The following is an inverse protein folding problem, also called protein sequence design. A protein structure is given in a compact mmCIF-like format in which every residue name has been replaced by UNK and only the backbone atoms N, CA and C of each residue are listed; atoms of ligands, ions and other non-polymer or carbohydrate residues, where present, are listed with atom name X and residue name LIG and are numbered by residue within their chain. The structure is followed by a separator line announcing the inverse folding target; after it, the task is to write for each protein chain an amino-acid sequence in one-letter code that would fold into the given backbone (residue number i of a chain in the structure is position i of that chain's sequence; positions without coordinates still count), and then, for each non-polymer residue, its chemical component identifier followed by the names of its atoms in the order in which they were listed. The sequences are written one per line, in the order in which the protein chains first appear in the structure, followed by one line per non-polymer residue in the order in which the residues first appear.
data_IF_828212727699
#
_entry.id   IF_828212727699
#
_cell.length_a   1.000
_cell.length_b   1.000
_cell.length_c   1.000
_cell.angle_alpha   90.00
_cell.angle_beta   90.00
_cell.angle_gamma   90.00
#
_symmetry.space_group_name_H-M   'P 1'
#
loop_
_entity.id
_entity.type
_entity.pdbx_description
1 polymer ?
#
# COMPACT_ATOMS: atom_id res chain seq x y z
N UNK A 1 42.87 6.49 -12.00
CA UNK A 1 42.01 8.11 -12.18
C UNK A 1 40.88 8.33 -11.06
N UNK A 2 41.32 8.77 -9.62
CA UNK A 2 40.48 9.45 -8.66
C UNK A 2 40.10 11.13 -8.93
N UNK A 3 39.20 11.51 -8.95
CA UNK A 3 38.51 12.52 -8.67
C UNK A 3 37.64 13.06 -7.72
N UNK A 4 38.25 13.93 -6.56
CA UNK A 4 37.78 14.28 -5.28
C UNK A 4 37.32 15.41 -5.66
N UNK A 5 36.23 15.88 -5.42
CA UNK A 5 35.39 17.00 -4.88
C UNK A 5 35.28 18.03 -3.98
N UNK A 6 36.13 18.90 -3.78
CA UNK A 6 35.60 20.34 -2.26
C UNK A 6 34.91 21.27 -2.87
N UNK A 7 33.51 20.71 -2.08
CA UNK A 7 32.47 21.96 -2.31
C UNK A 7 32.39 22.46 -0.78
N UNK A 8 32.74 23.85 -0.80
CA UNK A 8 32.60 24.63 0.55
C UNK A 8 31.45 24.63 1.10
N UNK A 9 31.30 24.66 2.77
CA UNK A 9 30.71 25.20 3.39
C UNK A 9 29.32 26.07 2.86
N UNK A 10 28.31 26.03 2.48
CA UNK A 10 27.23 26.90 3.20
C UNK A 10 26.69 26.43 4.31
N UNK A 11 26.39 26.78 5.10
CA UNK A 11 25.55 26.07 6.42
C UNK A 11 23.77 26.84 5.57
N UNK A 12 23.23 26.24 4.98
CA UNK A 12 22.33 26.15 4.28
C UNK A 12 21.56 25.47 5.97
N UNK A 13 20.50 25.76 6.68
CA UNK A 13 20.06 25.56 7.69
C UNK A 13 18.83 24.17 7.24
N UNK A 14 19.05 23.27 6.95
CA UNK A 14 17.94 22.59 6.72
C UNK A 14 17.09 22.52 7.70
N UNK A 15 15.92 23.45 7.81
CA UNK A 15 14.54 23.60 8.35
C UNK A 15 14.50 22.02 7.84
N UNK A 16 13.55 21.08 8.51
CA UNK A 16 13.22 20.17 8.10
C UNK A 16 11.19 21.05 7.66
N UNK A 17 11.50 21.69 6.87
CA UNK A 17 10.27 21.27 6.87
C UNK A 17 8.97 20.34 7.00
N UNK A 18 8.50 20.15 7.66
CA UNK A 18 6.98 19.24 7.43
C UNK A 18 6.48 19.69 7.16
N UNK A 19 6.42 19.70 5.61
CA UNK A 19 5.55 19.65 4.52
C UNK A 19 4.35 18.69 5.13
N UNK A 20 3.79 18.79 5.54
CA UNK A 20 2.23 17.80 5.55
C UNK A 20 2.18 17.63 4.22
N UNK A 21 3.05 16.46 3.64
CA UNK A 21 2.46 15.14 2.82
C UNK A 21 0.94 15.50 2.55
N UNK A 22 -0.26 14.91 2.01
CA UNK A 22 -1.36 14.78 2.45
C UNK A 22 -0.74 12.90 2.89
N UNK A 23 -1.32 12.87 3.51
CA UNK A 23 -0.73 11.86 4.25
C UNK A 23 -1.40 10.45 3.47
N UNK A 24 -1.16 10.06 2.51
CA UNK A 24 -1.62 9.29 1.23
C UNK A 24 -1.41 7.42 2.44
N UNK A 25 -2.42 6.62 2.91
CA UNK A 25 -2.51 5.53 3.53
C UNK A 25 -1.37 5.15 3.73
N UNK A 26 -0.94 4.48 4.90
CA UNK A 26 0.31 3.44 5.20
C UNK A 26 0.65 2.60 4.52
N UNK A 27 0.01 1.83 3.47
CA UNK A 27 -0.35 1.25 2.75
C UNK A 27 -0.75 1.41 1.40
N UNK A 28 -0.41 2.22 0.72
CA UNK A 28 -0.52 2.85 -0.23
C UNK A 28 -0.44 2.17 -1.39
N UNK A 29 1.26 1.70 -1.25
CA UNK A 29 2.02 0.45 -2.16
C UNK A 29 2.25 -0.74 -1.78
N UNK A 30 2.66 -1.49 -2.57
CA UNK A 30 2.90 -2.86 -2.30
C UNK A 30 4.05 -2.80 -1.81
N UNK A 31 4.75 -2.43 -1.88
CA UNK A 31 5.96 -2.56 -1.08
C UNK A 31 5.82 -1.87 0.72
N UNK A 32 4.95 -1.28 1.25
CA UNK A 32 4.40 -1.28 2.30
C UNK A 32 2.60 -1.68 2.79
N UNK A 33 2.51 -3.46 1.81
CA UNK A 33 1.46 -3.80 2.01
C UNK A 33 1.06 -4.19 3.64
N UNK A 34 -0.36 -3.40 4.09
CA UNK A 34 -0.79 -4.00 5.68
C UNK A 34 -0.57 -5.18 5.49
N UNK A 35 -0.02 -6.45 6.43
CA UNK A 35 0.22 -7.66 6.52
C UNK A 35 -0.75 -8.30 7.81
N UNK A 36 -1.35 -8.69 7.30
CA UNK A 36 -3.33 -9.37 7.64
C UNK A 36 -2.81 -11.17 8.32
N UNK A 37 -2.80 -10.68 9.35
CA UNK A 37 -2.20 -12.52 9.76
C UNK A 37 -3.89 -13.39 10.20
N UNK A 38 -3.96 -14.35 9.36
CA UNK A 38 -4.44 -15.25 9.29
C UNK A 38 -4.89 -16.40 10.25
N UNK A 39 -6.04 -16.49 10.95
CA UNK A 39 -5.69 -17.92 12.42
C UNK A 39 -6.50 -18.63 11.70
N UNK A 40 -6.93 -20.10 11.96
CA UNK A 40 -7.20 -20.92 11.28
C UNK A 40 -8.80 -20.93 11.98
N UNK A 41 -9.50 -20.93 11.06
CA UNK A 41 -11.16 -20.80 11.88
C UNK A 41 -11.49 -20.09 12.46
N UNK A 42 -11.02 -18.79 12.25
CA UNK A 42 -11.48 -17.55 12.70
C UNK A 42 -11.70 -16.38 11.73
N UNK A 43 -12.43 -15.16 11.88
CA UNK A 43 -12.11 -14.25 10.73
C UNK A 43 -11.37 -13.26 11.13
N UNK A 44 -10.50 -12.48 10.04
CA UNK A 44 -9.46 -11.35 10.73
C UNK A 44 -10.10 -10.18 9.54
N UNK A 45 -10.41 -9.41 10.21
CA UNK A 45 -10.75 -8.05 9.85
C UNK A 45 -9.50 -6.93 9.65
N UNK A 46 -9.39 -6.38 8.31
CA UNK A 46 -8.33 -5.35 7.92
C UNK A 46 -9.07 -4.13 7.54
N UNK A 47 -8.78 -3.10 8.03
CA UNK A 47 -9.04 -2.05 7.81
C UNK A 47 -8.74 -0.83 6.74
N UNK A 48 -8.87 -0.28 6.13
CA UNK A 48 -8.10 0.97 5.53
C UNK A 48 -8.78 2.31 4.62
N UNK A 49 -8.23 2.91 4.40
CA UNK A 49 -8.66 3.96 3.48
C UNK A 49 -7.92 4.31 2.35
N UNK A 50 -8.60 4.71 1.15
CA UNK A 50 -8.06 4.73 -0.21
C UNK A 50 -8.22 6.83 -0.87
N UNK A 51 -8.86 6.97 0.43
CA UNK A 51 -8.56 8.56 0.71
C UNK A 51 -6.89 9.30 0.80
N UNK A 52 -6.45 10.10 -0.52
CA UNK A 52 -5.50 10.25 -0.71
C UNK A 52 -4.49 9.06 -1.56
N UNK A 53 -4.96 7.92 -1.54
CA UNK A 53 -3.90 6.81 -2.30
C UNK A 53 -3.73 7.10 -3.33
N UNK A 54 -2.73 6.22 -3.85
CA UNK A 54 -1.96 6.58 -5.55
C UNK A 54 -3.00 5.33 -6.51
N UNK A 55 -3.05 5.59 -7.44
CA UNK A 55 -3.92 4.85 -8.79
C UNK A 55 -2.62 3.44 -8.40
N UNK A 56 -3.75 2.34 -8.55
CA UNK A 56 -2.67 0.88 -8.59
C UNK A 56 -2.89 0.82 -10.69
N UNK A 57 -1.73 0.97 -10.99
CA UNK A 57 -2.01 0.38 -12.66
C UNK A 57 -1.66 -0.77 -13.34
N UNK A 58 -2.33 -1.58 -12.06
CA UNK A 58 -2.31 -3.25 -12.23
C UNK A 58 -3.45 -3.53 -13.51
N UNK A 59 -3.32 -4.70 -14.20
CA UNK A 59 -3.74 -5.01 -15.35
C UNK A 59 -5.45 -5.52 -15.11
N UNK A 60 -6.45 -5.81 -16.19
CA UNK A 60 -7.36 -6.26 -16.11
C UNK A 60 -7.33 -7.53 -15.58
N UNK A 61 -8.82 -7.43 -14.53
CA UNK A 61 -8.53 -9.12 -14.20
C UNK A 61 -9.89 -9.32 -13.81
N UNK A 62 -11.34 -9.28 -14.89
CA UNK A 62 -12.41 -9.30 -14.42
C UNK A 62 -12.73 -8.29 -14.63
N UNK A 63 -12.20 -7.06 -13.86
CA UNK A 63 -12.87 -5.80 -14.15
C UNK A 63 -11.47 -5.03 -13.90
N UNK A 64 -11.81 -3.46 -14.38
CA UNK A 64 -10.07 -2.67 -14.23
C UNK A 64 -10.79 -1.65 -12.87
N UNK A 65 -9.10 -1.27 -12.73
CA UNK A 65 -9.08 -0.51 -11.57
C UNK A 65 -9.53 1.03 -11.99
N UNK A 66 -10.49 1.67 -11.30
CA UNK A 66 -10.98 2.76 -12.22
C UNK A 66 -10.46 3.82 -10.69
N UNK A 67 -10.42 3.45 -9.51
CA UNK A 67 -10.01 4.52 -8.50
C UNK A 67 -8.47 3.85 -7.69
N UNK A 68 -8.12 4.76 -7.11
CA UNK A 68 -7.02 4.16 -5.89
C UNK A 68 -7.74 2.99 -5.28
N UNK A 69 -6.48 2.54 -4.54
CA UNK A 69 -6.30 0.95 -4.10
C UNK A 69 -5.31 1.03 -2.75
N UNK A 70 -5.46 0.17 -2.03
CA UNK A 70 -4.17 -0.34 -1.21
C UNK A 70 -3.84 -1.43 -1.11
N UNK A 71 -3.15 -1.84 -0.24
CA UNK A 71 -2.30 -2.95 -0.53
C UNK A 71 -2.33 -3.93 1.09
N UNK A 72 -2.82 -5.11 1.37
CA UNK A 72 -2.70 -6.13 1.99
C UNK A 72 -2.30 -7.07 1.64
N UNK A 73 -1.30 -8.08 2.54
CA UNK A 73 -0.77 -8.87 2.28
C UNK A 73 -1.23 -10.33 3.51
N UNK A 74 -1.32 -11.04 3.21
CA UNK A 74 -1.15 -12.38 3.88
C UNK A 74 0.33 -13.44 3.57
N UNK A 75 0.16 -14.25 4.11
CA UNK A 75 0.66 -15.63 4.47
C UNK A 75 0.02 -16.76 4.12
N UNK A 76 -0.24 -17.53 3.00
CA UNK A 76 -1.13 -18.72 2.54
C UNK A 76 -1.13 -19.51 3.77
N UNK A 77 -2.16 -20.28 3.93
CA UNK A 77 -2.17 -21.39 4.69
C UNK A 77 -2.23 -22.99 4.35
N UNK A 78 -2.17 -23.00 3.23
CA UNK A 78 -2.12 -24.01 2.04
C UNK A 78 -3.56 -24.62 2.32
N UNK A 79 -4.81 -23.74 2.69
CA UNK A 79 -5.97 -23.72 2.30
C UNK A 79 -6.45 -22.87 1.66
N UNK A 80 -8.30 -22.85 1.48
CA UNK A 80 -8.88 -22.03 0.83
C UNK A 80 -8.82 -21.10 1.76
N UNK A 81 -8.91 -19.70 1.51
CA UNK A 81 -8.87 -18.19 1.41
C UNK A 81 -10.37 -17.84 1.23
N UNK A 82 -11.27 -17.00 2.33
CA UNK A 82 -12.42 -16.51 1.78
C UNK A 82 -12.21 -14.98 1.89
N UNK A 83 -12.22 -14.06 1.03
CA UNK A 83 -12.50 -12.75 0.94
C UNK A 83 -13.23 -12.35 0.40
N UNK A 84 -13.86 -11.36 1.36
CA UNK A 84 -14.90 -9.89 1.50
C UNK A 84 -14.57 -8.69 1.54
N UNK A 85 -15.38 -7.72 1.02
CA UNK A 85 -15.36 -6.55 1.41
C UNK A 85 -16.57 -5.93 2.61
N UNK A 86 -17.22 -7.10 2.93
CA UNK A 86 -18.70 -6.68 3.56
C UNK A 86 -18.27 -5.56 4.97
N UNK A 87 -19.02 -4.48 5.00
CA UNK A 87 -18.85 -3.13 5.61
C UNK A 87 -18.16 -2.27 4.90
N UNK A 88 -17.90 -2.45 3.61
CA UNK A 88 -17.56 -1.23 3.10
C UNK A 88 -18.36 -0.19 2.81
N UNK A 89 -18.47 1.35 2.94
CA UNK A 89 -19.20 2.00 2.57
C UNK A 89 -19.54 2.98 0.98
N UNK A 90 -18.91 1.82 0.28
CA UNK A 90 -18.89 2.26 -1.38
C UNK A 90 -18.67 0.96 -2.17
N UNK A 91 -18.75 1.27 -2.96
CA UNK A 91 -18.55 0.06 -4.19
C UNK A 91 -16.67 0.00 -4.50
N UNK A 92 -16.58 -2.05 -4.20
CA UNK A 92 -15.44 -2.21 -4.10
C UNK A 92 -14.79 -3.05 -5.11
N UNK A 93 -13.76 -3.19 -5.61
CA UNK A 93 -13.28 -3.79 -6.71
C UNK A 93 -11.99 -4.85 -5.94
N UNK A 94 -11.64 -6.02 -5.81
CA UNK A 94 -10.62 -6.93 -5.14
C UNK A 94 -10.14 -7.05 -6.59
N UNK A 95 -8.27 -7.30 -6.30
CA UNK A 95 -7.59 -7.91 -7.15
C UNK A 95 -6.36 -8.78 -6.65
N UNK A 96 -6.31 -10.08 -6.81
CA UNK A 96 -5.45 -10.82 -5.94
C UNK A 96 -4.45 -11.20 -6.81
N UNK A 97 -3.14 -11.31 -6.14
CA UNK A 97 -1.91 -11.52 -6.74
C UNK A 97 -1.07 -12.66 -6.10
N UNK A 98 -0.18 -13.16 -6.82
CA UNK A 98 0.69 -14.27 -5.41
C UNK A 98 2.30 -13.84 -6.10
N UNK A 99 3.01 -14.17 -5.13
CA UNK A 99 4.63 -13.93 -5.63
C UNK A 99 5.01 -13.05 -5.21
N UNK A 100 4.78 -11.69 -4.36
CA UNK A 100 4.67 -10.28 -4.35
C UNK A 100 6.45 -10.43 -3.30
#
# INVERSE_FOLDING_TARGET
MKKKYLLTAFLFGLTAASGSSIAVPANDLIENSAHVVLTPGATTVASGTTIDATFDNVGFCGTSNTTAGVWFDFSGTGGAVEINTIGSGYDTKLSVFTGV
#
